data_IF_354749675221
#
_entry.id   IF_354749675221
#
_cell.length_a   1.000
_cell.length_b   1.000
_cell.length_c   1.000
_cell.angle_alpha   90.00
_cell.angle_beta   90.00
_cell.angle_gamma   90.00
#
_symmetry.space_group_name_H-M   'P 1'
#
loop_
_entity.id
_entity.type
_entity.pdbx_description
1 polymer ?
#
# COMPACT_ATOMS: atom_id res chain seq x y z
N UNK A 1 10.81 -12.89 2.27
CA UNK A 1 9.79 -11.08 2.31
C UNK A 1 10.84 -10.41 1.32
N UNK A 2 10.13 -9.95 0.58
CA UNK A 2 10.77 -8.57 -0.04
C UNK A 2 11.20 -7.26 1.01
N UNK A 3 12.33 -7.24 0.79
CA UNK A 3 12.83 -6.02 1.80
C UNK A 3 12.96 -4.85 1.20
N UNK A 4 12.99 -4.53 -0.07
CA UNK A 4 13.10 -3.47 -0.88
C UNK A 4 11.89 -2.75 -0.51
N UNK A 5 10.47 -3.22 -1.06
CA UNK A 5 9.10 -2.26 -0.89
C UNK A 5 8.81 -2.73 0.51
N UNK A 6 8.25 -1.35 1.46
CA UNK A 6 7.17 -0.99 1.96
C UNK A 6 5.76 -0.72 0.94
N UNK A 7 5.08 -1.45 1.89
CA UNK A 7 3.44 -1.16 1.87
C UNK A 7 2.92 -0.06 2.78
N UNK A 8 3.09 1.17 2.83
CA UNK A 8 2.70 1.82 4.07
C UNK A 8 1.05 2.80 3.79
N UNK A 9 0.32 2.62 4.62
CA UNK A 9 -1.18 3.07 4.39
C UNK A 9 -1.09 3.94 5.85
N UNK A 10 -1.09 5.38 5.55
CA UNK A 10 -1.98 6.11 6.43
C UNK A 10 -3.38 6.35 6.43
N UNK A 11 -3.46 6.13 7.82
CA UNK A 11 -4.90 6.48 7.90
C UNK A 11 -5.18 7.21 9.19
N UNK A 12 -6.39 7.70 9.26
CA UNK A 12 -6.84 8.59 10.32
C UNK A 12 -8.57 8.78 10.63
N UNK A 13 -8.94 8.10 11.38
CA UNK A 13 -10.46 8.19 11.84
C UNK A 13 -11.23 6.69 11.22
N UNK A 14 -10.50 6.21 10.62
CA UNK A 14 -11.11 4.92 9.71
C UNK A 14 -11.05 3.57 10.38
N UNK A 15 -10.64 2.95 11.80
CA UNK A 15 -10.79 1.95 11.93
C UNK A 15 -11.42 0.91 11.83
N UNK A 16 -12.63 1.47 11.87
CA UNK A 16 -14.09 0.74 11.20
C UNK A 16 -13.91 0.28 10.00
N UNK A 17 -13.67 0.91 9.64
CA UNK A 17 -13.73 0.87 7.85
C UNK A 17 -12.50 0.03 6.97
N UNK A 18 -11.55 -0.24 7.81
CA UNK A 18 -10.28 -0.48 7.11
C UNK A 18 -10.44 -1.91 7.18
N UNK A 19 -10.66 -2.47 7.92
CA UNK A 19 -10.35 -4.01 7.43
C UNK A 19 -11.25 -4.61 6.48
N UNK A 20 -12.59 -3.78 6.07
CA UNK A 20 -13.21 -4.24 4.70
C UNK A 20 -12.36 -3.48 3.65
N UNK A 21 -11.64 -2.56 3.26
CA UNK A 21 -11.01 -2.52 2.89
C UNK A 21 -9.69 -2.61 1.87
N UNK A 22 -8.56 -1.62 2.82
CA UNK A 22 -6.82 -2.24 2.97
C UNK A 22 -6.84 -3.11 3.68
N UNK A 23 -6.93 -3.37 4.92
CA UNK A 23 -6.92 -4.08 5.60
C UNK A 23 -7.23 -5.63 5.44
N UNK A 24 -8.31 -6.08 4.50
CA UNK A 24 -8.77 -7.08 3.70
C UNK A 24 -7.53 -7.86 3.29
N UNK A 25 -7.02 -7.26 1.93
CA UNK A 25 -6.02 -7.54 1.23
C UNK A 25 -4.39 -7.31 2.05
N UNK A 26 -4.35 -6.63 2.76
CA UNK A 26 -3.04 -6.33 3.71
C UNK A 26 -2.62 -7.73 4.35
N UNK A 27 -3.38 -8.62 4.85
CA UNK A 27 -3.60 -9.51 5.71
C UNK A 27 -3.24 -10.61 4.96
N UNK A 28 -3.10 -10.68 3.93
CA UNK A 28 -3.25 -11.72 2.66
C UNK A 28 -1.66 -12.03 2.23
N UNK A 29 -0.91 -10.58 2.45
CA UNK A 29 0.23 -10.81 1.87
C UNK A 29 1.44 -11.68 2.94
N UNK A 30 2.21 -12.38 2.23
CA UNK A 30 3.33 -13.05 2.56
C UNK A 30 4.69 -12.45 2.15
N UNK A 31 4.77 -11.93 0.97
CA UNK A 31 5.88 -11.75 0.34
C UNK A 31 6.36 -10.35 0.90
N UNK A 32 5.94 -9.14 1.19
CA UNK A 32 5.95 -8.00 1.04
C UNK A 32 5.37 -7.74 2.90
N UNK A 33 6.56 -6.76 3.51
CA UNK A 33 5.52 -6.29 4.76
C UNK A 33 4.78 -4.95 4.52
N UNK A 34 3.87 -4.94 5.08
CA UNK A 34 3.26 -3.28 5.07
C UNK A 34 2.85 -3.07 6.88
N UNK A 35 3.04 -1.46 6.82
CA UNK A 35 2.42 -0.85 8.09
C UNK A 35 1.54 0.10 7.82
N UNK A 36 0.40 0.13 8.60
CA UNK A 36 -0.28 0.90 9.09
C UNK A 36 0.29 2.44 9.71
N UNK A 37 -0.36 3.24 9.46
CA UNK A 37 0.14 5.09 10.23
C UNK A 37 -0.69 5.30 10.70
N UNK A 38 -1.06 5.51 11.92
CA UNK A 38 -1.81 6.04 12.39
C UNK A 38 -1.68 6.78 13.79
N UNK A 39 -2.15 7.61 14.19
CA UNK A 39 -1.92 8.34 15.07
C UNK A 39 -2.17 7.96 16.54
N UNK A 40 -1.51 8.15 17.81
CA UNK A 40 -1.48 7.15 18.76
C UNK A 40 -2.77 7.30 19.76
N UNK A 41 -3.36 8.31 19.54
CA UNK A 41 -4.99 8.46 20.12
C UNK A 41 -5.34 7.40 19.63
N UNK A 42 -5.46 6.86 18.65
CA UNK A 42 -6.44 5.95 18.04
C UNK A 42 -6.12 4.24 18.35
N UNK A 43 -4.73 4.14 18.79
CA UNK A 43 -4.47 2.98 18.92
C UNK A 43 -5.78 1.93 19.23
N UNK A 44 -6.40 1.92 20.35
CA UNK A 44 -7.36 1.05 20.82
C UNK A 44 -8.30 0.49 19.93
N UNK A 45 -8.84 1.75 18.63
CA UNK A 45 -9.64 1.07 17.40
C UNK A 45 -8.54 0.26 16.51
N UNK A 46 -7.76 1.05 16.02
CA UNK A 46 -6.81 0.10 15.56
C UNK A 46 -6.06 -1.31 15.09
N UNK A 47 -6.07 -1.41 17.05
CA UNK A 47 -5.50 -2.80 17.54
C UNK A 47 -6.74 -3.81 17.32
N UNK A 48 -7.35 -2.97 17.22
CA UNK A 48 -8.76 -4.50 16.99
C UNK A 48 -9.23 -5.08 15.60
N UNK A 49 -8.82 -4.31 14.71
CA UNK A 49 -8.60 -4.26 13.33
C UNK A 49 -7.43 -5.16 12.78
N UNK A 50 -6.25 -4.66 12.71
CA UNK A 50 -4.82 -4.83 12.73
C UNK A 50 -4.47 -5.57 13.77
N UNK A 51 -2.79 -6.33 13.03
CA UNK A 51 -2.11 -6.68 13.90
C UNK A 51 -1.22 -5.85 14.47
N UNK A 52 -0.97 -5.78 15.63
CA UNK A 52 -0.47 -4.45 16.52
C UNK A 52 1.85 -4.54 15.90
N UNK A 53 2.41 -5.53 15.53
CA UNK A 53 3.14 -5.66 14.56
C UNK A 53 3.36 -4.89 13.43
N UNK A 54 1.87 -4.52 12.88
CA UNK A 54 1.67 -3.80 11.27
C UNK A 54 1.36 -2.28 11.60
N UNK A 55 1.00 -1.97 12.87
CA UNK A 55 1.16 -0.78 13.26
C UNK A 55 2.25 0.26 13.53
N UNK A 56 2.23 1.58 12.88
CA UNK A 56 3.43 2.56 13.40
C UNK A 56 2.54 3.79 14.23
N UNK A 57 2.99 3.76 15.10
CA UNK A 57 2.45 5.39 15.46
C UNK A 57 3.33 6.65 15.18
N UNK A 58 2.24 7.72 14.67
CA UNK A 58 2.71 8.72 14.51
C UNK A 58 2.87 9.77 15.57
N UNK A 59 2.64 11.45 15.49
CA UNK A 59 2.35 12.16 16.37
C UNK A 59 0.95 12.19 16.51
N UNK A 60 0.15 12.30 17.80
CA UNK A 60 -1.45 12.97 17.98
C UNK A 60 -1.13 14.74 16.95
N UNK A 61 -2.29 14.84 16.30
CA UNK A 61 -2.94 15.96 15.28
C UNK A 61 -1.78 16.01 14.60
N UNK A 62 -0.53 15.44 14.19
CA UNK A 62 -0.19 15.26 12.74
C UNK A 62 -0.94 15.36 11.52
N UNK A 63 -1.95 14.77 11.69
CA UNK A 63 -2.86 14.75 10.32
C UNK A 63 -2.12 14.04 9.10
N UNK A 64 -2.80 13.45 7.88
CA UNK A 64 -2.01 13.04 6.65
C UNK A 64 -0.77 13.60 6.05
N UNK A 65 -0.75 14.69 6.33
CA UNK A 65 0.33 15.61 6.09
C UNK A 65 1.77 15.12 7.04
N UNK A 66 1.69 14.97 8.22
CA UNK A 66 2.32 14.15 9.03
C UNK A 66 2.95 12.66 8.98
N UNK A 67 1.65 11.95 8.60
CA UNK A 67 1.83 10.95 8.34
C UNK A 67 2.63 10.40 7.05
N UNK A 68 2.70 11.35 6.17
CA UNK A 68 3.35 10.92 4.94
C UNK A 68 5.06 11.25 5.47
N UNK A 69 5.38 12.37 6.20
CA UNK A 69 6.62 12.42 7.04
C UNK A 69 7.22 10.97 7.74
N UNK A 70 6.16 10.66 8.56
CA UNK A 70 6.85 9.79 9.34
C UNK A 70 6.69 8.24 8.28
N UNK A 71 6.30 8.18 7.41
CA UNK A 71 6.06 6.92 6.47
C UNK A 71 8.11 7.15 5.55
N UNK A 72 8.26 8.28 5.18
CA UNK A 72 9.14 8.64 5.02
C UNK A 72 10.85 8.07 5.46
N UNK A 73 10.90 8.55 7.48
CA UNK A 73 11.61 8.54 7.99
C UNK A 73 11.68 6.78 8.42
N UNK A 74 10.60 6.14 8.20
CA UNK A 74 10.34 4.63 8.96
C UNK A 74 10.83 3.95 8.00
N UNK A 75 10.48 4.51 6.78
CA UNK A 75 11.49 3.74 5.46
C UNK A 75 13.11 3.73 5.41
N UNK A 76 13.49 5.01 5.42
CA UNK A 76 14.56 4.94 5.69
C UNK A 76 15.09 4.25 6.99
N UNK A 77 14.84 4.78 8.19
CA UNK A 77 15.54 3.78 9.05
C UNK A 77 15.37 2.50 9.11
N UNK A 78 14.47 1.88 8.43
CA UNK A 78 14.48 0.20 8.16
C UNK A 78 15.22 -0.29 6.72
N UNK A 79 15.51 0.83 6.08
CA UNK A 79 16.93 0.57 4.92
C UNK A 79 15.47 0.04 3.84
N UNK A 80 14.49 0.49 3.83
CA UNK A 80 13.66 0.25 2.49
C UNK A 80 13.81 0.83 1.44
N UNK A 81 14.20 0.34 0.16
CA UNK A 81 14.08 1.09 -1.10
C UNK A 81 13.22 1.74 -1.53
N UNK A 82 12.07 1.36 -1.98
CA UNK A 82 10.99 1.45 -2.35
C UNK A 82 9.42 1.70 -1.27
N UNK A 83 8.89 3.14 -1.48
CA UNK A 83 7.48 2.56 -0.46
C UNK A 83 6.11 2.78 -2.02
N UNK A 84 5.20 2.27 -1.42
CA UNK A 84 4.22 1.82 -2.23
C UNK A 84 3.18 3.02 -0.90
N UNK A 85 2.79 4.20 -1.46
CA UNK A 85 1.88 4.70 -0.69
C UNK A 85 0.35 4.18 -0.55
N UNK A 86 -0.46 3.60 -0.28
CA UNK A 86 -1.68 2.84 -0.64
C UNK A 86 -2.86 4.27 0.97
N UNK A 87 -4.28 4.34 -0.13
CA UNK A 87 -5.03 5.02 0.69
C UNK A 87 -5.56 3.81 1.80
N UNK A 88 -6.19 3.93 2.71
CA UNK A 88 -7.03 3.01 3.78
C UNK A 88 -8.08 2.32 3.36
N UNK A 89 -8.89 3.13 2.35
CA UNK A 89 -9.79 2.81 1.53
C UNK A 89 -9.61 2.09 -0.23
N UNK A 90 -8.01 1.85 0.01
CA UNK A 90 -8.43 1.24 -1.62
C UNK A 90 -8.54 -0.14 -1.28
N UNK A 91 -9.33 -0.76 -2.38
CA UNK A 91 -9.60 -2.33 -3.31
C UNK A 91 -8.53 -2.10 -3.96
N UNK A 92 -8.15 -3.86 -3.78
CA UNK A 92 -7.43 -4.45 -4.72
C UNK A 92 -8.06 -4.95 -5.86
N UNK A 93 -8.92 -4.67 -7.19
CA UNK A 93 -9.48 -5.52 -8.00
C UNK A 93 -8.17 -6.35 -8.75
N UNK A 94 -8.31 -7.61 -8.95
CA UNK A 94 -7.85 -8.65 -9.57
C UNK A 94 -7.80 -8.11 -11.03
N UNK A 95 -6.78 -8.24 -12.05
CA UNK A 95 -6.43 -7.97 -13.05
C UNK A 95 -7.59 -8.88 -14.20
N UNK A 96 -7.78 -7.89 -14.52
CA UNK A 96 -8.69 -8.77 -15.90
C UNK A 96 -7.54 -9.11 -16.79
N UNK A 97 -7.54 -10.53 -16.99
CA UNK A 97 -6.31 -11.06 -17.72
C UNK A 97 -5.99 -10.28 -19.40
N UNK A 98 -5.01 -9.32 -19.54
CA UNK A 98 -4.60 -9.37 -21.37
C UNK A 98 -4.25 -10.24 -21.08
N UNK A 99 -4.52 -11.31 -22.72
CA UNK A 99 -3.57 -12.25 -23.12
C UNK A 99 -1.97 -12.72 -22.94
N UNK A 100 -1.13 -11.30 -22.61
CA UNK A 100 0.13 -11.72 -22.54
C UNK A 100 0.94 -11.52 -21.16
N UNK A 101 0.25 -10.23 -19.70
CA UNK A 101 0.80 -10.61 -18.64
C UNK A 101 -0.38 -10.35 -18.00
N UNK A 102 -0.47 -11.60 -16.98
CA UNK A 102 -1.29 -11.60 -15.66
C UNK A 102 -0.90 -11.71 -14.94
N UNK A 103 -0.48 -10.89 -13.71
CA UNK A 103 -0.61 -11.10 -12.86
C UNK A 103 -1.53 -11.75 -11.87
N UNK A 104 -1.39 -13.21 -10.86
CA UNK A 104 -2.12 -13.83 -10.68
C UNK A 104 -2.69 -13.20 -9.72
N UNK A 105 -2.18 -12.70 -8.81
CA UNK A 105 -2.08 -12.32 -6.89
C UNK A 105 -1.62 -10.73 -7.16
N UNK A 106 -1.53 -10.21 -6.18
CA UNK A 106 -1.66 -8.97 -5.66
C UNK A 106 0.20 -9.03 -5.48
N UNK A 107 0.43 -9.75 -5.05
CA UNK A 107 2.18 -9.87 -5.06
C UNK A 107 3.07 -10.10 -6.11
N UNK A 108 2.00 -10.70 -7.33
CA UNK A 108 2.65 -10.83 -8.49
C UNK A 108 2.93 -9.49 -9.33
N UNK A 109 1.56 -8.37 -9.42
CA UNK A 109 1.74 -7.18 -9.47
C UNK A 109 3.04 -6.32 -8.72
N UNK A 110 3.07 -6.89 -7.37
CA UNK A 110 3.81 -6.10 -6.74
C UNK A 110 5.54 -6.13 -6.95
N UNK A 111 5.99 -7.55 -7.62
CA UNK A 111 7.22 -8.41 -8.31
C UNK A 111 7.12 -7.59 -9.47
N UNK A 112 6.16 -7.32 -10.28
CA UNK A 112 6.69 -6.61 -11.30
C UNK A 112 6.91 -5.05 -11.69
N UNK A 113 6.09 -4.30 -10.38
CA UNK A 113 6.63 -2.93 -10.16
C UNK A 113 7.93 -3.26 -9.79
N UNK A 114 8.18 -3.72 -8.92
CA UNK A 114 9.81 -3.68 -8.19
C UNK A 114 11.07 -4.24 -9.24
N UNK A 115 10.53 -5.07 -10.14
CA UNK A 115 11.69 -5.57 -11.09
C UNK A 115 11.46 -4.23 -11.99
N UNK A 116 10.43 -3.58 -12.39
CA UNK A 116 10.87 -2.40 -13.40
C UNK A 116 11.67 -1.66 -12.73
N UNK A 117 11.18 -0.90 -11.59
CA UNK A 117 11.87 0.10 -10.75
C UNK A 117 13.55 -0.67 -10.92
N UNK A 118 13.56 -1.59 -10.78
CA UNK A 118 15.36 -2.36 -10.61
C UNK A 118 15.73 -2.29 -12.03
N UNK A 119 14.91 -2.46 -13.02
CA UNK A 119 15.54 -2.85 -14.48
C UNK A 119 16.27 -0.82 -15.13
N UNK A 120 14.93 0.14 -14.52
CA UNK A 120 15.37 1.50 -15.27
C UNK A 120 15.06 2.47 -13.87
N UNK A 121 16.69 2.83 -13.55
CA UNK A 121 16.79 3.92 -12.37
C UNK A 121 16.32 4.99 -12.98
N UNK A 122 15.84 5.23 -14.23
CA UNK A 122 15.16 6.67 -14.17
C UNK A 122 13.61 6.52 -13.96
N UNK A 123 12.98 5.43 -13.75
CA UNK A 123 11.74 5.83 -12.86
C UNK A 123 11.71 6.11 -11.33
N UNK A 124 11.20 7.09 -11.40
CA UNK A 124 10.82 8.01 -10.04
C UNK A 124 9.86 7.57 -9.27
N UNK A 125 9.31 6.54 -9.70
CA UNK A 125 7.45 6.20 -8.91
C UNK A 125 7.00 5.36 -10.47
N UNK A 126 6.16 4.63 -9.56
CA UNK A 126 4.71 3.96 -10.45
C UNK A 126 3.61 4.21 -9.51
N UNK A 127 2.66 4.55 -10.64
CA UNK A 127 1.21 4.50 -9.36
C UNK A 127 0.25 3.04 -10.26
N UNK A 128 -0.24 2.57 -8.88
CA UNK A 128 -1.43 1.84 -9.45
C UNK A 128 -2.36 2.59 -9.08
N UNK A 129 -3.12 3.02 -10.48
CA UNK A 129 -4.39 3.46 -10.94
C UNK A 129 -5.70 2.73 -10.27
N UNK A 130 -6.46 3.44 -9.22
CA UNK A 130 -7.85 2.84 -9.18
C UNK A 130 -8.47 3.19 -10.43
N UNK A 131 -9.02 1.79 -10.77
CA UNK A 131 -9.87 1.73 -11.87
C UNK A 131 -10.87 2.68 -11.39
N UNK A 132 -11.09 3.91 -11.32
CA UNK A 132 -12.37 4.58 -11.38
C UNK A 132 -12.82 4.64 -12.59
N UNK A 133 -14.51 4.42 -12.84
CA UNK A 133 -15.24 4.18 -14.11
C UNK A 133 -15.17 4.68 -15.12
N UNK A 134 -14.66 5.68 -15.00
CA UNK A 134 -13.98 6.85 -16.01
C UNK A 134 -12.59 7.24 -16.55
N UNK A 135 -11.88 5.70 -15.96
CA UNK A 135 -10.70 6.18 -16.21
C UNK A 135 -9.94 4.61 -16.77
N UNK A 136 -10.96 4.32 -17.75
CA UNK A 136 -10.91 3.37 -18.45
C UNK A 136 -10.22 3.11 -19.54
N UNK A 137 -9.25 2.16 -19.60
CA UNK A 137 -8.60 2.43 -21.09
C UNK A 137 -9.24 1.30 -21.95
N UNK A 138 -9.75 1.66 -23.55
CA UNK A 138 -10.25 0.85 -24.47
C UNK A 138 -10.23 -0.73 -24.27
N UNK A 139 -9.66 -1.03 -23.17
CA UNK A 139 -9.65 -2.36 -23.10
C UNK A 139 -10.15 -3.13 -21.77
N UNK A 140 -10.39 -2.25 -21.00
CA UNK A 140 -10.95 -2.20 -19.71
C UNK A 140 -9.84 -2.71 -18.60
N UNK A 141 -8.97 -2.61 -19.04
CA UNK A 141 -7.10 -3.08 -18.31
C UNK A 141 -7.06 -2.17 -17.18
N UNK A 142 -6.76 -2.54 -15.52
CA UNK A 142 -6.30 -2.04 -14.99
C UNK A 142 -4.47 -1.29 -15.32
N UNK A 143 -4.09 -0.18 -15.19
CA UNK A 143 -3.26 0.52 -15.43
C UNK A 143 -2.38 -0.12 -13.96
N UNK A 144 -1.22 -1.03 -14.45
CA UNK A 144 -0.09 -0.61 -13.02
C UNK A 144 0.78 0.81 -13.16
#
# INVERSE_FOLDING_TARGET
MNDKLLIAVPSLGRAYDIEKHAGFWLKQLERYEYKLFCEPREKIYYSQTMPMSNIVFTENNCGLKGQIGHIRRYAEEKGFKYVMKCDDDMWFLKKKTSKKRSAETIEDALDEIVSEMELDKSIGGVTITKAAGYMRNPNNELWL
#
